data_IF_170744802957
#
_entry.id   IF_170744802957
#
_cell.length_a   1.000
_cell.length_b   1.000
_cell.length_c   1.000
_cell.angle_alpha   90.00
_cell.angle_beta   90.00
_cell.angle_gamma   90.00
#
_symmetry.space_group_name_H-M   'P 1'
#
loop_
_entity.id
_entity.type
_entity.pdbx_description
1 polymer ?
#
# COMPACT_ATOMS: atom_id res chain seq x y z
N UNK A 1 -58.83 47.05 -0.08
CA UNK A 1 -57.81 47.80 0.43
C UNK A 1 -57.02 47.06 1.05
N UNK A 2 -55.60 46.67 0.76
CA UNK A 2 -54.56 45.90 1.28
C UNK A 2 -53.73 46.53 2.31
N UNK A 3 -53.73 46.47 3.43
CA UNK A 3 -52.92 46.40 4.42
C UNK A 3 -51.43 45.60 4.46
N UNK A 4 -50.13 46.39 4.10
CA UNK A 4 -49.03 45.79 4.43
C UNK A 4 -48.80 44.88 5.81
N UNK A 5 -47.74 44.13 5.21
CA UNK A 5 -47.19 43.40 6.70
C UNK A 5 -46.00 42.67 5.73
N UNK A 6 -44.65 43.37 6.40
CA UNK A 6 -43.26 42.90 5.50
C UNK A 6 -42.99 42.38 6.44
N UNK A 7 -42.90 40.78 6.24
CA UNK A 7 -41.42 40.41 6.44
C UNK A 7 -40.55 40.17 5.86
N UNK A 8 -39.25 41.20 6.25
CA UNK A 8 -38.05 40.87 6.12
C UNK A 8 -37.45 39.54 6.21
N UNK A 9 -37.56 38.92 5.31
CA UNK A 9 -36.66 37.78 5.30
C UNK A 9 -34.59 37.87 5.15
N UNK A 10 -34.28 37.81 6.27
CA UNK A 10 -32.92 37.67 6.40
C UNK A 10 -32.15 36.24 5.68
N UNK A 11 -31.42 36.42 4.92
CA UNK A 11 -31.13 35.35 4.19
C UNK A 11 -29.91 35.29 4.66
N UNK A 12 -29.72 34.29 6.20
CA UNK A 12 -28.29 33.98 6.47
C UNK A 12 -27.64 32.85 5.33
N UNK A 13 -26.85 33.32 4.94
CA UNK A 13 -26.01 32.55 3.75
C UNK A 13 -24.75 31.60 5.09
N UNK A 14 -25.58 30.68 5.42
CA UNK A 14 -24.38 29.64 5.72
C UNK A 14 -23.10 29.54 4.80
N UNK A 15 -22.22 29.61 5.12
CA UNK A 15 -20.85 29.15 4.59
C UNK A 15 -20.99 28.04 5.50
N UNK A 16 -20.74 27.07 4.80
CA UNK A 16 -20.33 25.36 5.21
C UNK A 16 -19.13 25.68 5.37
N UNK A 17 -18.66 25.12 6.23
CA UNK A 17 -17.12 25.00 6.84
C UNK A 17 -16.64 23.59 5.40
N UNK A 18 -15.42 24.02 5.29
CA UNK A 18 -14.46 23.88 3.70
C UNK A 18 -14.12 22.42 4.00
N UNK A 19 -14.78 21.37 5.17
CA UNK A 19 -14.50 19.85 5.82
C UNK A 19 -15.88 19.81 4.84
N UNK A 20 -16.34 19.79 3.74
CA UNK A 20 -17.65 18.99 3.10
C UNK A 20 -16.91 18.48 1.96
N UNK A 21 -15.90 19.74 1.28
CA UNK A 21 -15.50 19.09 0.19
C UNK A 21 -14.24 18.56 0.29
N UNK A 22 -13.85 18.07 1.03
CA UNK A 22 -12.42 17.22 1.00
C UNK A 22 -12.76 15.64 1.23
N UNK A 23 -11.85 14.96 -0.37
CA UNK A 23 -12.22 13.21 -0.37
C UNK A 23 -11.85 12.90 0.74
N UNK A 24 -12.08 11.67 1.11
CA UNK A 24 -11.26 10.55 2.46
C UNK A 24 -9.53 10.69 2.00
N UNK A 25 -9.11 10.79 1.04
CA UNK A 25 -7.64 10.91 1.07
C UNK A 25 -6.86 12.33 1.59
N UNK A 26 -7.37 13.08 1.08
CA UNK A 26 -7.49 14.57 1.84
C UNK A 26 -7.34 14.64 3.21
N UNK A 27 -8.31 14.17 3.66
CA UNK A 27 -8.60 14.08 5.00
C UNK A 27 -8.14 13.16 5.80
N UNK A 28 -7.25 11.83 5.66
CA UNK A 28 -6.25 11.57 6.13
C UNK A 28 -4.96 11.71 5.96
N UNK A 29 -4.59 12.97 5.03
CA UNK A 29 -3.62 13.39 5.05
C UNK A 29 -3.54 14.08 6.17
N UNK A 30 -4.61 14.76 5.98
CA UNK A 30 -4.71 16.40 7.13
C UNK A 30 -4.47 15.20 8.82
N UNK A 31 -5.06 14.30 8.64
CA UNK A 31 -5.02 13.32 10.15
C UNK A 31 -3.36 12.90 10.13
N UNK A 32 -2.70 12.45 9.21
CA UNK A 32 -1.66 12.21 9.23
C UNK A 32 -0.44 13.35 9.18
N UNK A 33 -0.60 14.45 9.04
CA UNK A 33 0.03 15.43 9.63
C UNK A 33 -0.42 16.13 10.90
N UNK A 34 -1.70 15.86 11.64
CA UNK A 34 -1.76 15.84 12.70
C UNK A 34 -1.15 15.06 13.86
N UNK A 35 -1.32 14.49 13.78
CA UNK A 35 -0.24 12.71 14.43
C UNK A 35 1.09 12.70 14.34
N UNK A 36 1.68 13.56 12.93
CA UNK A 36 3.01 13.48 12.69
C UNK A 36 3.37 14.96 14.09
N UNK A 37 2.83 15.86 14.11
CA UNK A 37 3.06 17.28 14.92
C UNK A 37 2.99 17.28 16.09
N UNK A 38 1.90 16.49 16.50
CA UNK A 38 1.34 16.75 17.81
C UNK A 38 1.90 15.11 18.96
N UNK A 39 2.45 14.00 17.63
CA UNK A 39 2.63 12.99 18.78
C UNK A 39 3.81 12.61 17.90
N UNK A 40 4.35 13.05 16.96
CA UNK A 40 5.61 12.25 16.30
C UNK A 40 5.29 10.96 15.83
N UNK A 41 4.34 10.73 15.49
CA UNK A 41 3.62 9.31 14.55
C UNK A 41 4.43 9.58 13.38
N UNK A 42 5.52 9.07 12.84
CA UNK A 42 6.71 9.10 11.75
C UNK A 42 5.59 8.15 10.60
N UNK A 43 5.07 7.16 10.84
CA UNK A 43 4.44 6.44 10.04
C UNK A 43 2.93 5.76 10.13
N UNK A 44 1.64 5.97 8.99
CA UNK A 44 0.71 5.94 8.81
C UNK A 44 0.34 5.01 8.15
N UNK A 45 -0.02 3.53 8.20
CA UNK A 45 -0.42 2.90 7.06
C UNK A 45 -2.43 2.09 6.93
N UNK A 46 -2.55 2.47 6.05
CA UNK A 46 -3.76 1.83 5.96
C UNK A 46 -3.94 0.34 5.36
N UNK A 47 -4.47 -0.39 6.26
CA UNK A 47 -4.57 -2.04 5.94
C UNK A 47 -3.55 -2.19 6.00
N UNK A 48 -2.21 -2.57 7.01
CA UNK A 48 -0.78 -3.08 6.29
C UNK A 48 -0.79 -4.38 6.40
N UNK A 49 -0.23 -5.34 5.59
CA UNK A 49 -0.52 -6.97 5.45
C UNK A 49 -1.56 -7.65 5.43
N UNK A 50 -2.54 -6.83 4.75
CA UNK A 50 -4.25 -6.91 4.20
C UNK A 50 -4.00 -7.90 2.60
N UNK A 51 -4.68 -9.41 2.58
CA UNK A 51 -3.79 -9.92 1.72
C UNK A 51 -5.30 -10.15 1.08
N UNK A 52 -6.97 -10.30 1.06
CA UNK A 52 -7.97 -10.72 0.92
C UNK A 52 -8.55 -9.24 0.89
N UNK A 53 -8.43 -8.04 -0.47
CA UNK A 53 -8.79 -6.96 -0.75
C UNK A 53 -10.31 -7.28 -1.39
N UNK A 54 -10.07 -8.21 -2.62
CA UNK A 54 -10.94 -8.14 -3.74
C UNK A 54 -11.05 -7.52 -4.94
N UNK A 55 -11.70 -6.66 -5.54
CA UNK A 55 -11.54 -5.93 -6.57
C UNK A 55 -11.21 -4.45 -6.22
N UNK A 56 -10.97 -3.65 -7.01
CA UNK A 56 -10.05 -2.35 -6.55
C UNK A 56 -11.23 -1.31 -6.02
N UNK A 57 -12.07 -1.37 -6.36
CA UNK A 57 -13.76 -0.83 -5.54
C UNK A 57 -13.47 -1.01 -4.37
N UNK A 58 -12.97 -2.38 -3.74
CA UNK A 58 -12.97 -2.67 -2.14
C UNK A 58 -12.23 -2.26 -1.43
N UNK A 59 -11.39 -1.41 -2.09
CA UNK A 59 -10.47 -0.25 -1.63
C UNK A 59 -11.12 0.60 -0.35
N UNK A 60 -11.96 1.41 -1.70
CA UNK A 60 -12.44 2.75 -1.01
C UNK A 60 -13.06 2.23 0.29
N UNK A 61 -13.75 1.53 0.60
CA UNK A 61 -14.71 1.30 1.83
C UNK A 61 -13.16 1.24 2.59
N UNK A 62 -12.40 0.33 3.21
CA UNK A 62 -10.73 0.60 3.52
C UNK A 62 -10.09 1.57 3.56
N UNK A 63 -10.00 2.72 2.93
CA UNK A 63 -9.72 4.18 3.23
C UNK A 63 -10.51 4.94 4.27
N UNK A 64 -11.76 4.47 3.96
CA UNK A 64 -12.79 5.48 5.22
C UNK A 64 -12.46 5.10 6.36
N UNK A 65 -12.61 3.47 6.32
CA UNK A 65 -12.16 2.93 7.85
C UNK A 65 -10.92 3.08 8.11
N UNK A 66 -10.06 3.62 7.23
CA UNK A 66 -8.72 3.72 7.33
C UNK A 66 -8.76 5.03 8.38
N UNK A 67 -9.36 5.88 7.95
CA UNK A 67 -9.73 7.66 8.31
C UNK A 67 -10.17 7.56 9.84
N UNK A 68 -11.55 6.51 10.03
CA UNK A 68 -12.20 6.67 11.04
C UNK A 68 -11.38 5.60 12.05
N UNK A 69 -10.46 5.33 12.12
CA UNK A 69 -9.38 4.78 13.14
C UNK A 69 -8.23 5.17 13.19
N UNK A 70 -7.83 6.20 12.11
CA UNK A 70 -6.79 7.14 12.16
C UNK A 70 -7.28 8.11 13.48
N UNK A 71 -8.61 9.12 12.99
CA UNK A 71 -9.43 9.64 14.28
C UNK A 71 -9.50 9.32 15.75
N UNK A 72 -9.97 8.21 15.58
CA UNK A 72 -10.37 7.41 16.69
C UNK A 72 -9.00 7.68 17.59
N UNK A 73 -7.56 6.85 16.92
CA UNK A 73 -6.68 6.68 17.50
C UNK A 73 -6.08 7.94 18.21
N UNK A 74 -6.07 9.10 17.42
CA UNK A 74 -5.86 10.79 17.42
C UNK A 74 -6.35 11.19 18.73
N UNK A 75 -7.96 10.95 18.82
CA UNK A 75 -8.33 11.49 19.80
C UNK A 75 -8.40 10.65 21.30
N UNK A 76 -7.63 9.08 21.61
CA UNK A 76 -6.83 8.62 22.24
C UNK A 76 -5.56 9.47 22.73
N UNK A 77 -5.09 9.69 21.60
CA UNK A 77 -3.70 10.35 21.92
C UNK A 77 -3.81 11.70 22.06
N UNK A 78 -4.63 12.55 21.74
CA UNK A 78 -5.41 13.88 22.61
C UNK A 78 -5.71 13.58 24.59
N UNK A 79 -5.98 12.28 24.62
CA UNK A 79 -6.59 12.20 25.88
C UNK A 79 -5.42 11.52 26.98
N UNK A 80 -4.36 10.67 26.29
CA UNK A 80 -3.65 10.03 27.43
C UNK A 80 -2.10 10.32 26.25
N UNK A 81 -1.75 10.90 25.37
CA UNK A 81 -0.57 11.05 25.51
C UNK A 81 -0.13 9.97 23.66
N UNK A 82 1.25 9.84 23.65
CA UNK A 82 1.70 8.66 22.41
C UNK A 82 2.83 8.21 23.43
N UNK A 83 2.58 6.87 23.61
CA UNK A 83 3.65 6.51 24.39
C UNK A 83 4.94 5.77 24.03
N UNK A 84 5.24 6.53 22.96
CA UNK A 84 6.51 6.52 21.98
C UNK A 84 6.24 5.62 20.66
N UNK A 85 4.90 5.09 20.14
CA UNK A 85 5.27 4.32 18.79
C UNK A 85 5.35 6.06 17.70
N UNK A 86 6.12 5.22 17.08
CA UNK A 86 6.44 5.51 15.82
C UNK A 86 5.63 5.30 14.02
N UNK A 87 5.33 4.37 14.64
CA UNK A 87 4.90 3.61 13.08
C UNK A 87 3.18 3.28 13.33
N UNK A 88 2.24 3.69 13.07
CA UNK A 88 0.64 3.03 13.12
C UNK A 88 0.36 2.22 11.93
N UNK A 89 -0.54 1.19 12.16
CA UNK A 89 -1.67 0.79 11.06
C UNK A 89 -2.64 0.73 11.59
N UNK A 90 -3.71 1.34 10.74
CA UNK A 90 -4.91 0.93 10.88
C UNK A 90 -5.49 0.00 10.24
N UNK A 91 -5.76 -1.07 11.13
CA UNK A 91 -6.12 -2.71 10.22
C UNK A 91 -7.67 -3.28 10.91
N UNK A 92 -7.47 -4.42 10.95
CA UNK A 92 -8.83 -5.65 11.53
C UNK A 92 -8.06 -5.75 12.94
N UNK A 93 -6.98 -5.74 13.72
CA UNK A 93 -6.95 -6.26 14.85
C UNK A 93 -5.71 -5.58 15.46
N UNK A 94 -5.38 -5.90 16.64
CA UNK A 94 -4.58 -5.41 17.84
C UNK A 94 -3.26 -5.97 17.66
N UNK A 95 -1.66 -4.89 17.20
CA UNK A 95 -0.71 -5.90 17.25
C UNK A 95 0.08 -5.40 17.73
N UNK A 96 1.36 -5.25 18.56
CA UNK A 96 2.63 -4.58 18.96
C UNK A 96 3.91 -5.56 18.11
N UNK A 97 4.22 -4.78 17.55
CA UNK A 97 5.85 -5.31 16.70
C UNK A 97 6.85 -4.16 16.29
N UNK A 98 8.14 -5.12 15.61
CA UNK A 98 8.79 -4.28 15.42
C UNK A 98 9.59 -3.69 16.16
N UNK A 99 9.66 -4.41 17.92
CA UNK A 99 10.76 -3.76 18.60
C UNK A 99 9.85 -2.55 19.25
N UNK A 100 8.70 -2.77 19.68
CA UNK A 100 7.64 -1.72 20.39
C UNK A 100 7.29 -0.33 19.91
N UNK A 101 7.84 -0.33 18.23
CA UNK A 101 8.08 1.05 18.00
C UNK A 101 6.56 1.29 17.02
N UNK A 102 6.39 0.14 16.74
CA UNK A 102 5.04 -0.13 15.45
C UNK A 102 4.16 -1.00 16.50
N UNK A 103 2.46 -0.51 15.58
CA UNK A 103 1.35 -0.62 16.57
C UNK A 103 0.40 -1.15 15.51
N UNK A 104 -0.15 -1.89 14.96
CA UNK A 104 -1.95 -2.19 14.32
C UNK A 104 -2.70 -2.12 15.54
N UNK A 105 -3.78 -1.36 14.86
CA UNK A 105 -4.88 -0.77 15.74
C UNK A 105 -6.05 -1.21 15.09
N UNK A 106 -7.14 -1.75 15.32
CA UNK A 106 -8.71 -2.35 14.62
C UNK A 106 -9.03 -0.43 14.44
N UNK A 107 -9.88 -0.58 13.17
CA UNK A 107 -10.47 0.47 12.60
C UNK A 107 -11.74 0.87 13.24
N UNK A 108 -12.19 -0.09 13.63
CA UNK A 108 -13.62 0.33 14.26
C UNK A 108 -13.45 -0.55 16.38
N UNK A 109 -12.06 -0.27 16.94
CA UNK A 109 -12.09 -0.36 17.88
C UNK A 109 -12.17 0.61 19.17
N UNK A 110 -13.49 0.19 19.86
CA UNK A 110 -14.07 1.57 20.98
C UNK A 110 -12.59 2.34 21.47
N UNK A 111 -12.80 3.67 21.71
CA UNK A 111 -11.60 4.32 22.78
C UNK A 111 -11.06 3.36 23.62
N UNK A 112 -11.73 2.84 24.28
CA UNK A 112 -11.58 2.41 25.79
C UNK A 112 -10.64 0.92 25.62
N UNK A 113 -11.04 -0.15 24.73
CA UNK A 113 -9.89 -0.78 24.11
C UNK A 113 -8.42 -0.16 23.27
N UNK A 114 -8.72 1.07 22.74
CA UNK A 114 -7.49 1.49 22.31
C UNK A 114 -6.45 2.01 23.32
N UNK A 115 -7.14 2.55 24.41
CA UNK A 115 -6.57 3.07 25.47
C UNK A 115 -6.13 2.01 26.30
N UNK A 116 -6.80 0.63 26.32
CA UNK A 116 -6.50 -0.36 27.33
C UNK A 116 -5.16 -0.68 26.15
N UNK A 117 -5.28 -0.96 25.10
CA UNK A 117 -4.16 -1.40 24.19
C UNK A 117 -2.48 -0.91 24.70
N UNK A 118 -2.39 0.29 24.56
CA UNK A 118 -1.87 1.53 24.76
C UNK A 118 -1.11 1.44 25.83
N UNK A 119 -1.99 1.57 27.08
CA UNK A 119 -1.32 1.68 28.33
C UNK A 119 -0.89 -0.13 28.76
N UNK A 120 -0.80 -1.27 28.03
CA UNK A 120 -0.64 -2.50 28.52
C UNK A 120 0.97 -2.62 27.79
N UNK A 121 1.95 -1.49 28.08
CA UNK A 121 3.48 -1.58 27.37
C UNK A 121 4.08 -1.96 28.97
N UNK A 122 5.31 -2.75 27.93
CA UNK A 122 5.75 -3.17 29.07
C UNK A 122 7.07 -1.85 29.45
N UNK A 123 7.69 -1.77 31.06
CA UNK A 123 8.36 -0.93 30.99
C UNK A 123 9.65 -0.75 30.27
N UNK A 124 10.53 0.57 30.13
CA UNK A 124 11.73 0.87 29.57
C UNK A 124 12.54 -0.54 29.93
N UNK A 125 13.09 -0.56 31.12
CA UNK A 125 14.25 -1.82 31.30
C UNK A 125 13.47 -3.30 31.31
N UNK A 126 12.37 -3.48 30.98
CA UNK A 126 11.78 -4.77 30.72
C UNK A 126 12.04 -4.79 28.82
N UNK A 127 11.68 -3.74 27.76
CA UNK A 127 11.86 -4.02 26.54
C UNK A 127 13.19 -3.63 26.06
N UNK A 128 13.64 -2.53 26.96
CA UNK A 128 15.58 -3.46 26.84
C UNK A 128 16.22 -4.71 27.03
N UNK A 129 15.82 -5.11 27.83
CA UNK A 129 16.55 -6.94 28.66
C UNK A 129 15.34 -7.65 27.01
N UNK A 130 14.38 -7.47 26.75
CA UNK A 130 13.50 -8.13 25.76
C UNK A 130 14.76 -7.89 24.26
N UNK A 131 15.15 -6.68 23.94
CA UNK A 131 15.61 -5.72 22.93
C UNK A 131 17.43 -7.05 23.01
N UNK A 132 17.73 -7.20 23.90
CA UNK A 132 19.08 -7.60 24.23
C UNK A 132 19.19 -9.45 24.61
N UNK A 133 17.66 -9.47 24.74
CA UNK A 133 17.62 -11.15 24.28
C UNK A 133 17.77 -11.57 23.21
N UNK A 134 16.85 -10.16 22.47
CA UNK A 134 16.74 -10.78 20.84
C UNK A 134 18.18 -10.93 20.08
N UNK A 135 19.15 -9.70 20.55
CA UNK A 135 20.19 -9.53 20.01
C UNK A 135 21.00 -10.74 20.43
N UNK A 136 21.32 -11.21 21.70
CA UNK A 136 22.06 -12.58 22.12
C UNK A 136 21.37 -13.79 21.09
N UNK A 137 19.83 -13.92 21.14
CA UNK A 137 19.63 -14.83 20.03
C UNK A 137 20.13 -14.94 18.56
N UNK A 138 19.82 -13.63 18.29
CA UNK A 138 20.55 -13.37 16.64
C UNK A 138 21.80 -13.84 16.73
N UNK A 139 22.82 -12.92 17.31
CA UNK A 139 24.37 -13.57 17.44
C UNK A 139 24.29 -15.08 17.52
N UNK A 140 24.26 -15.97 18.37
CA UNK A 140 24.01 -17.34 18.35
C UNK A 140 23.56 -17.87 17.11
N UNK A 141 22.32 -17.78 16.32
CA UNK A 141 21.72 -17.47 15.49
C UNK A 141 22.81 -17.88 14.06
N UNK A 142 23.05 -16.67 14.10
CA UNK A 142 24.48 -16.23 13.03
C UNK A 142 25.61 -17.13 13.18
N UNK A 143 25.93 -17.33 14.24
CA UNK A 143 27.23 -18.16 14.91
C UNK A 143 27.08 -19.47 14.45
N UNK A 144 25.96 -20.10 14.24
CA UNK A 144 25.40 -21.77 14.61
C UNK A 144 25.06 -22.09 12.95
N UNK A 145 24.18 -20.92 12.52
CA UNK A 145 23.89 -21.28 11.36
C UNK A 145 24.84 -20.48 9.98
N UNK A 146 25.63 -20.02 10.33
CA UNK A 146 26.88 -18.90 9.49
C UNK A 146 25.91 -18.39 8.18
N UNK A 147 24.50 -17.55 9.06
CA UNK A 147 23.54 -17.15 7.85
C UNK A 147 23.24 -15.10 8.50
N UNK A 148 23.40 -14.62 7.79
CA UNK A 148 23.26 -13.09 8.40
C UNK A 148 21.98 -12.19 8.45
N UNK A 149 21.23 -12.81 6.93
CA UNK A 149 20.37 -12.20 6.40
C UNK A 149 18.43 -13.21 6.85
N UNK A 150 18.44 -12.91 8.56
CA UNK A 150 17.33 -13.24 8.85
C UNK A 150 16.41 -12.49 10.05
N UNK A 151 15.16 -12.38 9.62
CA UNK A 151 14.21 -11.80 10.36
C UNK A 151 13.12 -11.76 10.68
N UNK A 152 12.06 -11.71 11.61
CA UNK A 152 10.80 -11.52 11.86
C UNK A 152 9.67 -10.39 10.90
N UNK A 153 8.95 -11.01 9.74
CA UNK A 153 7.85 -10.54 9.49
C UNK A 153 7.27 -9.38 10.51
N UNK A 154 6.69 -8.13 10.15
CA UNK A 154 5.97 -7.34 10.54
C UNK A 154 4.53 -7.40 11.03
N UNK A 155 4.28 -8.71 10.22
CA UNK A 155 2.63 -9.26 10.31
C UNK A 155 2.95 -10.72 11.94
N UNK A 156 3.55 -10.68 12.54
CA UNK A 156 3.79 -11.77 14.07
C UNK A 156 4.09 -10.07 14.97
N UNK A 157 4.02 -10.48 16.11
CA UNK A 157 4.34 -9.71 17.59
C UNK A 157 5.51 -9.92 17.82
N UNK A 158 6.38 -9.41 18.71
CA UNK A 158 7.33 -9.20 19.55
C UNK A 158 7.21 -10.47 19.96
N UNK A 159 6.30 -11.04 21.02
CA UNK A 159 6.24 -12.46 21.42
C UNK A 159 6.64 -13.57 20.56
N UNK A 160 5.75 -13.58 19.38
CA UNK A 160 5.86 -14.56 18.25
C UNK A 160 7.54 -14.77 17.27
N UNK A 161 7.99 -13.08 17.46
CA UNK A 161 8.93 -12.77 16.79
C UNK A 161 10.19 -13.89 18.01
N UNK A 162 10.25 -13.15 19.19
CA UNK A 162 10.92 -14.01 20.09
C UNK A 162 10.81 -15.19 19.87
N UNK A 163 9.70 -16.28 19.94
CA UNK A 163 9.26 -17.55 19.94
C UNK A 163 10.10 -18.25 18.83
N UNK A 164 9.77 -17.49 18.05
CA UNK A 164 10.85 -18.13 16.53
C UNK A 164 12.18 -17.96 16.20
N UNK A 165 13.24 -17.40 16.65
CA UNK A 165 14.30 -16.85 16.86
C UNK A 165 14.81 -18.06 18.23
N UNK A 166 14.45 -17.86 19.32
CA UNK A 166 14.44 -19.31 19.94
C UNK A 166 14.37 -20.76 19.77
N UNK A 167 13.18 -20.68 18.87
CA UNK A 167 13.42 -22.32 18.38
C UNK A 167 14.47 -22.10 17.19
N UNK A 168 14.88 -21.32 16.37
CA UNK A 168 15.76 -21.01 15.47
C UNK A 168 17.43 -21.46 16.06
N UNK A 169 17.16 -20.91 17.38
CA UNK A 169 18.81 -20.72 17.81
C UNK A 169 18.71 -22.07 18.22
N UNK A 170 18.14 -23.27 18.89
CA UNK A 170 18.02 -24.60 18.82
C UNK A 170 18.37 -25.44 18.12
N UNK A 171 18.37 -25.09 16.71
CA UNK A 171 18.88 -25.74 15.68
C UNK A 171 20.26 -26.26 15.29
N UNK A 172 20.30 -27.31 15.33
CA UNK A 172 21.76 -28.42 15.32
C UNK A 172 22.45 -28.75 14.01
N UNK A 173 23.03 -27.68 13.06
CA UNK A 173 23.31 -28.40 12.12
C UNK A 173 24.53 -29.12 12.34
N UNK A 174 24.91 -30.39 11.77
CA UNK A 174 25.84 -30.99 11.90
C UNK A 174 26.94 -30.50 10.77
N UNK A 175 28.44 -30.63 11.65
CA UNK A 175 29.50 -29.80 10.68
C UNK A 175 29.94 -29.68 9.72
N UNK A 176 29.39 -30.97 9.28
CA UNK A 176 29.71 -31.34 7.76
C UNK A 176 28.75 -30.80 6.47
N UNK A 177 27.68 -29.56 7.12
CA UNK A 177 26.74 -29.23 5.67
C UNK A 177 27.69 -27.67 5.33
N UNK A 178 27.75 -27.60 3.85
CA UNK A 178 28.24 -27.13 3.04
C UNK A 178 27.22 -25.68 3.25
N UNK A 179 27.57 -24.76 3.22
CA UNK A 179 26.95 -23.34 3.43
C UNK A 179 25.48 -23.75 2.85
N UNK A 180 24.41 -23.21 3.86
CA UNK A 180 23.26 -24.42 3.40
C UNK A 180 22.33 -23.62 2.09
N UNK A 181 23.28 -22.72 1.51
CA UNK A 181 22.56 -21.96 0.38
C UNK A 181 21.53 -20.95 0.10
N UNK A 182 20.78 -21.32 1.51
CA UNK A 182 19.86 -20.23 1.34
C UNK A 182 20.88 -18.83 2.18
N UNK A 183 19.77 -17.52 1.47
CA UNK A 183 20.32 -16.40 1.55
C UNK A 183 19.58 -14.87 2.33
N UNK A 184 18.04 -15.74 2.98
CA UNK A 184 17.47 -15.31 3.36
C UNK A 184 16.63 -16.05 4.58
N UNK A 185 16.33 -15.75 5.80
CA UNK A 185 15.57 -16.35 6.80
C UNK A 185 14.51 -15.47 6.95
N UNK A 186 13.07 -15.82 6.67
CA UNK A 186 12.07 -14.98 6.97
C UNK A 186 11.12 -15.65 8.44
N UNK A 187 10.87 -15.77 9.24
CA UNK A 187 10.50 -16.19 10.73
C UNK A 187 8.71 -15.47 10.57
N UNK A 188 7.94 -15.80 9.99
CA UNK A 188 6.35 -15.44 10.03
C UNK A 188 4.98 -16.22 10.57
N UNK A 189 4.08 -15.94 10.36
CA UNK A 189 2.98 -16.32 11.46
C UNK A 189 2.27 -17.94 10.78
N UNK A 190 2.63 -18.35 9.22
CA UNK A 190 2.51 -19.14 8.39
C UNK A 190 3.59 -20.01 7.65
N UNK A 191 3.76 -21.17 7.35
CA UNK A 191 4.54 -21.81 5.69
C UNK A 191 3.55 -21.44 4.68
N UNK A 192 4.25 -19.76 3.95
CA UNK A 192 4.57 -20.08 2.65
C UNK A 192 5.62 -20.17 1.46
N UNK A 193 5.30 -20.40 0.72
CA UNK A 193 6.23 -20.73 -0.46
C UNK A 193 7.57 -19.51 -0.52
N UNK A 194 8.55 -19.48 -0.70
CA UNK A 194 9.40 -18.42 -1.09
C UNK A 194 9.35 -17.78 -2.10
N UNK A 195 9.54 -16.03 -1.99
CA UNK A 195 9.05 -15.68 -3.24
C UNK A 195 9.82 -15.77 -4.39
N UNK A 196 11.29 -16.21 -4.32
CA UNK A 196 12.34 -16.35 -4.50
C UNK A 196 13.39 -17.41 -4.28
N UNK A 197 14.33 -17.79 -4.85
CA UNK A 197 15.34 -18.64 -4.80
C UNK A 197 16.34 -18.09 -3.57
N UNK A 198 16.48 -19.01 -2.46
CA UNK A 198 17.40 -18.96 -1.53
C UNK A 198 16.85 -17.98 -0.64
N UNK A 199 15.23 -17.94 -0.52
CA UNK A 199 14.84 -17.42 0.35
C UNK A 199 14.10 -18.63 1.18
N UNK A 200 13.94 -18.48 2.47
CA UNK A 200 13.52 -19.32 3.10
C UNK A 200 12.14 -19.22 4.33
N UNK A 201 11.12 -19.40 3.90
CA UNK A 201 10.14 -18.77 5.10
C UNK A 201 9.90 -19.74 6.08
N UNK A 202 9.57 -19.75 7.42
CA UNK A 202 9.68 -20.47 8.74
C UNK A 202 8.25 -20.22 9.56
N UNK A 203 7.54 -20.77 9.83
CA UNK A 203 6.79 -20.55 11.06
C UNK A 203 7.49 -19.96 12.74
N UNK A 204 6.88 -18.98 13.13
CA UNK A 204 7.35 -19.21 14.55
C UNK A 204 6.97 -20.02 15.64
N UNK A 205 5.67 -20.60 15.39
CA UNK A 205 6.00 -22.02 15.90
C UNK A 205 6.46 -23.37 15.93
N UNK A 206 7.34 -22.96 14.62
CA UNK A 206 7.72 -24.38 14.13
C UNK A 206 8.67 -24.95 15.43
N UNK A 207 9.06 -26.43 15.76
CA UNK A 207 9.72 -26.80 16.27
C UNK A 207 11.19 -26.60 15.66
N UNK A 208 12.25 -26.75 16.85
CA UNK A 208 13.47 -27.05 16.50
C UNK A 208 14.05 -28.19 15.16
N UNK A 209 13.47 -28.81 15.03
CA UNK A 209 13.23 -30.04 14.25
C UNK A 209 12.67 -29.83 13.25
N UNK A 210 11.69 -29.10 12.69
CA UNK A 210 11.55 -29.08 11.62
C UNK A 210 11.96 -27.96 11.14
N UNK A 211 12.04 -26.79 12.06
CA UNK A 211 13.10 -25.89 11.11
C UNK A 211 14.67 -26.03 10.96
N UNK A 212 15.20 -27.22 10.98
CA UNK A 212 16.29 -28.48 10.92
C UNK A 212 15.79 -28.92 9.85
N UNK A 213 14.80 -29.64 9.48
CA UNK A 213 14.42 -30.28 8.33
C UNK A 213 14.05 -29.21 7.18
N UNK A 214 13.44 -28.51 7.44
CA UNK A 214 13.42 -26.93 6.12
C UNK A 214 14.86 -26.78 5.99
N UNK A 215 15.51 -26.35 6.99
CA UNK A 215 17.18 -25.57 6.61
C UNK A 215 18.35 -26.15 5.95
N UNK A 216 17.87 -27.98 5.89
CA UNK A 216 18.46 -29.20 5.21
C UNK A 216 18.30 -28.83 3.64
N UNK A 217 16.89 -28.42 3.34
CA UNK A 217 16.51 -28.82 1.92
C UNK A 217 17.34 -27.66 1.01
N UNK A 218 17.96 -28.41 -0.11
CA UNK A 218 18.81 -27.76 -1.36
C UNK A 218 17.65 -26.29 -1.55
N UNK A 219 18.07 -25.20 -1.45
CA UNK A 219 16.72 -23.95 -2.53
C UNK A 219 16.78 -24.05 -3.59
N UNK A 220 17.56 -24.66 -4.59
CA UNK A 220 16.95 -24.86 -5.47
C UNK A 220 16.63 -26.22 -5.56
N UNK A 221 16.16 -26.85 -5.58
CA UNK A 221 15.32 -27.98 -5.02
C UNK A 221 14.16 -27.65 -4.66
N UNK A 222 13.98 -26.91 -4.10
CA UNK A 222 12.76 -26.24 -3.29
C UNK A 222 12.29 -25.31 -4.41
N UNK A 223 12.94 -24.65 -5.65
CA UNK A 223 12.23 -23.57 -6.22
C UNK A 223 12.06 -24.22 -7.63
N UNK A 224 13.17 -25.16 -7.87
CA UNK A 224 13.11 -26.17 -9.29
C UNK A 224 11.36 -26.66 -9.57
N UNK A 225 10.76 -26.95 -8.56
CA UNK A 225 9.10 -27.07 -9.10
C UNK A 225 8.77 -25.97 -9.86
N UNK A 226 8.48 -24.87 -8.87
CA UNK A 226 8.30 -23.90 -9.00
C UNK A 226 8.88 -23.13 -10.33
N UNK A 227 9.98 -23.32 -11.16
CA UNK A 227 10.29 -23.22 -12.24
C UNK A 227 10.06 -24.20 -13.34
N UNK A 228 9.52 -25.04 -12.93
CA UNK A 228 8.89 -26.33 -13.96
C UNK A 228 7.59 -25.76 -14.45
N UNK A 229 7.25 -25.48 -13.61
CA UNK A 229 5.43 -24.45 -13.31
C UNK A 229 5.31 -23.34 -14.38
N UNK A 230 6.44 -22.68 -14.41
CA UNK A 230 6.43 -22.06 -15.46
C UNK A 230 6.91 -22.19 -16.96
N UNK A 231 7.63 -23.12 -16.98
CA UNK A 231 7.93 -23.50 -18.31
C UNK A 231 7.25 -24.34 -18.72
N UNK A 232 6.39 -25.40 -18.03
CA UNK A 232 4.64 -25.57 -18.46
C UNK A 232 3.48 -24.97 -18.77
N UNK A 233 3.77 -23.52 -18.67
CA UNK A 233 2.76 -22.35 -18.46
C UNK A 233 3.08 -22.05 -19.86
N UNK A 234 4.85 -21.49 -19.78
CA UNK A 234 4.93 -21.21 -21.24
C UNK A 234 4.98 -22.04 -22.28
N UNK A 235 5.39 -22.90 -21.95
CA UNK A 235 4.79 -23.99 -23.65
C UNK A 235 3.36 -24.23 -23.49
N UNK A 236 2.51 -24.20 -22.93
CA UNK A 236 1.29 -24.28 -23.51
C UNK A 236 0.11 -22.92 -23.60
N UNK A 237 0.71 -22.15 -22.92
CA UNK A 237 0.32 -20.75 -23.31
C UNK A 237 0.81 -19.47 -23.55
N UNK A 238 2.44 -19.39 -23.61
CA UNK A 238 3.49 -18.56 -23.97
C UNK A 238 3.23 -18.13 -25.01
N UNK A 239 2.90 -18.93 -26.26
CA UNK A 239 2.29 -18.25 -27.84
C UNK A 239 1.00 -17.29 -27.46
N UNK A 240 -0.06 -17.45 -26.86
CA UNK A 240 -1.25 -16.62 -26.40
C UNK A 240 -0.97 -15.50 -25.92
N UNK A 241 -0.13 -15.57 -24.40
CA UNK A 241 0.10 -14.38 -23.40
C UNK A 241 1.22 -13.13 -24.58
N UNK A 242 2.22 -14.40 -25.85
CA UNK A 242 3.12 -12.96 -26.27
C UNK A 242 2.83 -12.51 -27.26
N UNK A 243 1.90 -13.40 -28.07
CA UNK A 243 0.88 -12.95 -29.37
C UNK A 243 -0.30 -11.91 -29.60
N UNK A 244 -1.09 -12.83 -28.73
CA UNK A 244 -2.37 -12.13 -28.43
C UNK A 244 -2.53 -10.82 -27.31
N UNK A 245 -1.39 -11.17 -26.14
CA UNK A 245 -1.88 -10.41 -24.97
C UNK A 245 -1.15 -8.81 -25.05
N UNK A 246 0.20 -9.65 -25.61
CA UNK A 246 1.62 -8.70 -25.28
C UNK A 246 1.57 -8.53 -23.93
N UNK A 247 1.42 -10.03 -23.24
CA UNK A 247 2.53 -9.49 -22.20
C UNK A 247 3.77 -9.06 -21.36
N UNK A 248 4.21 -8.68 -20.55
CA UNK A 248 5.34 -8.34 -20.28
C UNK A 248 5.61 -9.48 -19.47
N UNK A 249 5.23 -10.33 -19.08
CA UNK A 249 5.21 -11.26 -17.85
C UNK A 249 4.36 -11.38 -17.25
N UNK A 250 4.01 -13.23 -17.03
CA UNK A 250 2.99 -13.60 -16.23
C UNK A 250 4.24 -14.29 -14.75
N UNK A 251 3.45 -13.56 -13.64
CA UNK A 251 3.94 -13.94 -12.48
C UNK A 251 2.84 -14.30 -11.84
N UNK A 252 3.13 -15.06 -10.51
CA UNK A 252 2.23 -16.10 -9.71
C UNK A 252 2.76 -15.91 -8.16
N UNK A 253 1.93 -15.29 -7.35
CA UNK A 253 2.16 -15.11 -5.93
C UNK A 253 2.67 -16.21 -5.45
N UNK A 254 3.48 -16.06 -4.29
CA UNK A 254 4.00 -16.71 -3.18
C UNK A 254 3.01 -18.00 -2.12
N UNK A 255 2.08 -17.11 -2.25
CA UNK A 255 0.89 -18.06 -0.97
C UNK A 255 -0.22 -18.61 -2.01
N UNK A 256 0.09 -18.75 -3.90
CA UNK A 256 -0.71 -19.91 -4.64
C UNK A 256 -0.13 -20.66 -4.76
N UNK A 257 -0.81 -22.54 -4.71
CA UNK A 257 -0.14 -23.47 -5.50
C UNK A 257 0.40 -23.33 -7.33
N UNK A 258 1.15 -24.39 -7.14
CA UNK A 258 1.31 -24.64 -8.49
C UNK A 258 0.32 -25.07 -9.28
N UNK A 259 -0.51 -25.95 -8.82
CA UNK A 259 -1.99 -25.73 -9.22
C UNK A 259 -3.16 -24.61 -9.74
N UNK A 260 -2.94 -24.27 -8.64
CA UNK A 260 -3.98 -23.08 -8.41
C UNK A 260 -3.19 -21.74 -9.98
N UNK A 261 -2.07 -21.56 -9.57
CA UNK A 261 -0.98 -20.77 -10.87
C UNK A 261 -1.59 -21.08 -12.17
N UNK A 262 -1.19 -22.86 -12.45
CA UNK A 262 -1.80 -23.13 -13.80
C UNK A 262 -3.04 -22.78 -14.33
N UNK A 263 -4.16 -23.40 -13.00
CA UNK A 263 -5.87 -23.02 -13.39
C UNK A 263 -5.92 -21.17 -13.83
N UNK A 264 -5.46 -20.58 -12.92
CA UNK A 264 -5.29 -18.97 -13.21
C UNK A 264 -4.43 -18.37 -14.70
N UNK A 265 -3.77 -19.48 -15.19
CA UNK A 265 -3.20 -19.19 -16.75
C UNK A 265 -4.56 -19.39 -17.33
N UNK A 266 -4.86 -20.83 -17.39
CA UNK A 266 -5.84 -21.61 -17.99
C UNK A 266 -6.99 -20.49 -18.42
N UNK A 267 -7.20 -19.64 -17.67
CA UNK A 267 -8.49 -18.79 -17.19
C UNK A 267 -8.21 -17.39 -17.83
N UNK A 268 -6.93 -17.09 -17.96
CA UNK A 268 -6.60 -15.74 -18.52
C UNK A 268 -6.62 -15.76 -19.95
N UNK A 269 -5.71 -17.29 -20.35
CA UNK A 269 -5.91 -18.17 -21.86
C UNK A 269 -7.02 -18.22 -22.60
N UNK A 270 -8.16 -18.38 -21.74
CA UNK A 270 -9.41 -18.46 -22.26
C UNK A 270 -10.27 -17.33 -22.50
N UNK A 271 -10.10 -16.30 -21.17
CA UNK A 271 -10.74 -14.79 -21.49
C UNK A 271 -9.63 -13.90 -22.64
N UNK A 272 -8.80 -14.35 -23.14
CA UNK A 272 -7.79 -14.04 -24.10
C UNK A 272 -8.39 -14.22 -25.38
N UNK A 273 -9.65 -15.27 -25.30
CA UNK A 273 -9.95 -15.37 -26.97
C UNK A 273 -10.97 -14.46 -27.34
N UNK A 274 -11.46 -13.68 -26.61
CA UNK A 274 -12.13 -12.03 -27.06
C UNK A 274 -11.05 -11.43 -27.60
N UNK A 275 -11.33 -10.52 -28.35
CA UNK A 275 -10.85 -9.76 -29.27
C UNK A 275 -11.05 -8.41 -28.36
N UNK A 276 -11.65 -7.67 -28.14
CA UNK A 276 -12.08 -6.69 -27.16
C UNK A 276 -11.10 -6.86 -26.33
N UNK A 277 -10.96 -7.67 -25.31
CA UNK A 277 -9.93 -8.11 -24.45
C UNK A 277 -8.38 -7.94 -25.03
N UNK A 278 -8.07 -8.52 -25.98
CA UNK A 278 -6.82 -8.57 -26.18
C UNK A 278 -6.67 -7.66 -26.65
N UNK A 279 -7.44 -6.22 -26.82
CA UNK A 279 -7.59 -4.86 -27.12
C UNK A 279 -7.22 -3.83 -26.35
N UNK A 280 -7.00 -4.46 -25.19
CA UNK A 280 -6.65 -3.96 -23.83
C UNK A 280 -5.09 -3.56 -23.63
N UNK A 281 -4.73 -2.56 -22.66
CA UNK A 281 -2.86 -2.83 -22.84
C UNK A 281 -2.66 -3.39 -21.61
N UNK A 282 -1.92 -4.53 -21.68
CA UNK A 282 -0.95 -5.33 -21.00
C UNK A 282 0.13 -4.94 -20.42
N UNK A 283 0.84 -5.55 -19.52
CA UNK A 283 2.03 -5.92 -19.14
C UNK A 283 2.32 -7.06 -18.10
N UNK A 284 2.86 -6.47 -17.32
CA UNK A 284 3.15 -7.57 -15.92
C UNK A 284 1.62 -7.86 -15.28
N UNK A 285 1.16 -9.30 -15.29
CA UNK A 285 0.17 -10.06 -14.72
C UNK A 285 0.22 -10.67 -13.61
N UNK A 286 -0.32 -10.98 -12.48
CA UNK A 286 0.30 -11.16 -11.31
C UNK A 286 -1.09 -12.25 -10.62
N UNK A 287 -1.05 -13.42 -10.97
CA UNK A 287 -1.85 -14.45 -10.30
C UNK A 287 -1.76 -14.65 -8.90
N UNK A 288 -2.90 -14.88 -8.05
CA UNK A 288 -2.78 -15.00 -6.89
C UNK A 288 -4.02 -15.30 -6.30
N UNK A 289 -4.31 -15.31 -4.88
CA UNK A 289 -5.09 -16.14 -4.30
C UNK A 289 -6.61 -15.27 -4.19
N UNK A 290 -6.28 -13.87 -4.08
CA UNK A 290 -7.64 -13.06 -3.29
C UNK A 290 -8.37 -11.83 -4.27
N UNK A 291 -7.15 -10.96 -5.27
CA UNK A 291 -7.43 -10.04 -5.42
C UNK A 291 -7.18 -10.00 -7.01
N UNK A 292 -8.43 -9.28 -7.26
CA UNK A 292 -8.45 -8.59 -9.37
C UNK A 292 -8.51 -7.21 -9.21
N UNK A 293 -7.15 -6.66 -9.34
CA UNK A 293 -6.81 -5.76 -9.49
C UNK A 293 -6.52 -4.63 -10.83
N UNK A 294 -6.95 -3.91 -11.02
CA UNK A 294 -6.43 -2.67 -11.42
C UNK A 294 -4.83 -2.15 -11.53
N UNK A 295 -3.56 -2.49 -12.00
CA UNK A 295 -2.58 -1.25 -11.27
C UNK A 295 -2.03 -0.28 -12.56
N UNK A 296 -1.98 0.54 -12.52
CA UNK A 296 -1.88 2.16 -14.18
C UNK A 296 -2.22 1.45 -14.90
N UNK A 297 -2.07 1.52 -16.14
CA UNK A 297 -2.32 1.79 -17.18
C UNK A 297 -2.30 -0.32 -17.49
N UNK A 298 -1.22 -0.63 -17.20
CA UNK A 298 -1.31 -2.32 -17.90
C UNK A 298 -1.09 -3.24 -17.37
N UNK A 299 -0.59 -2.72 -15.56
CA UNK A 299 -0.17 -4.23 -14.83
C UNK A 299 -1.45 -4.41 -14.32
N UNK A 300 -1.91 -5.44 -13.90
CA UNK A 300 -3.03 -6.32 -13.17
C UNK A 300 -2.56 -7.39 -12.48
N UNK A 301 -3.39 -7.54 -11.45
CA UNK A 301 -3.56 -8.70 -10.63
C UNK A 301 -4.75 -9.65 -10.74
N UNK A 302 -4.75 -11.05 -10.66
CA UNK A 302 -5.93 -11.57 -10.75
C UNK A 302 -6.09 -12.47 -10.31
N UNK A 303 -7.36 -12.77 -9.52
CA UNK A 303 -7.60 -14.00 -8.90
C UNK A 303 -7.16 -15.44 -9.13
N UNK A 304 -6.84 -16.40 -9.15
CA UNK A 304 -6.57 -17.17 -9.81
C UNK A 304 -7.75 -18.39 -10.05
N UNK A 305 -8.85 -18.00 -9.37
CA UNK A 305 -10.09 -19.10 -9.33
C UNK A 305 -10.83 -17.91 -10.11
N UNK A 306 -10.82 -17.04 -10.73
CA UNK A 306 -12.01 -15.94 -11.60
C UNK A 306 -12.03 -16.96 -12.52
N UNK A 307 -13.41 -16.89 -13.34
CA UNK A 307 -14.06 -17.26 -14.34
C UNK A 307 -13.64 -16.46 -15.14
N UNK A 308 -13.08 -16.69 -16.85
CA UNK A 308 -13.02 -16.22 -17.81
C UNK A 308 -13.78 -15.04 -18.28
N UNK A 309 -15.19 -15.32 -17.76
CA UNK A 309 -16.31 -14.46 -18.31
C UNK A 309 -16.24 -13.17 -17.33
N UNK A 310 -15.94 -13.24 -16.25
CA UNK A 310 -15.37 -12.26 -14.91
C UNK A 310 -14.29 -11.62 -15.27
N UNK A 311 -13.11 -12.01 -15.54
CA UNK A 311 -12.23 -12.02 -16.36
C UNK A 311 -12.01 -10.85 -17.16
N UNK A 312 -13.07 -10.44 -18.54
CA UNK A 312 -13.12 -10.13 -19.69
C UNK A 312 -14.26 -8.74 -18.85
N UNK A 313 -15.35 -9.14 -18.47
CA UNK A 313 -15.90 -8.18 -17.44
C UNK A 313 -15.46 -7.49 -16.77
N UNK A 314 -14.39 -7.50 -15.91
CA UNK A 314 -13.82 -6.50 -14.76
C UNK A 314 -12.95 -6.07 -16.12
N UNK A 315 -11.75 -6.48 -16.37
CA UNK A 315 -10.90 -5.73 -17.23
C UNK A 315 -11.56 -4.72 -18.62
N UNK A 316 -12.57 -5.05 -18.73
CA UNK A 316 -12.98 -4.35 -20.03
C UNK A 316 -13.33 -2.86 -19.67
N UNK A 317 -12.98 -2.22 -18.68
CA UNK A 317 -12.16 -1.29 -17.67
C UNK A 317 -11.21 -0.83 -18.20
N UNK A 318 -9.84 -1.23 -18.37
CA UNK A 318 -8.57 -1.72 -18.83
C UNK A 318 -8.71 -0.49 -20.16
N UNK A 319 -7.84 0.88 -20.13
CA UNK A 319 -8.00 1.54 -21.18
C UNK A 319 -7.22 0.63 -22.66
N UNK A 320 -8.26 1.18 -23.80
CA UNK A 320 -7.59 -0.04 -25.15
C UNK A 320 -5.96 0.58 -25.38
N UNK A 321 -4.93 0.06 -26.10
CA UNK A 321 -3.79 -0.32 -26.23
C UNK A 321 -3.16 1.34 -26.84
N UNK A 322 -4.17 1.59 -28.10
CA UNK A 322 -4.21 2.83 -28.74
C UNK A 322 -4.82 3.72 -27.81
N UNK A 323 -5.29 4.25 -26.58
CA UNK A 323 -6.23 4.94 -25.89
C UNK A 323 -4.97 5.49 -24.69
N UNK A 324 -4.12 4.38 -24.02
CA UNK A 324 -3.26 4.53 -23.26
C UNK A 324 -1.90 5.64 -23.61
N UNK A 325 -1.39 4.82 -24.63
CA UNK A 325 -0.19 5.39 -25.39
C UNK A 325 -0.51 7.24 -26.18
N UNK A 326 -1.97 7.55 -25.73
CA UNK A 326 -2.05 8.93 -26.51
C UNK A 326 -2.38 9.75 -25.32
N UNK A 327 -2.94 8.95 -24.26
CA UNK A 327 -3.19 9.53 -23.06
C UNK A 327 -1.34 9.81 -22.17
N UNK A 328 -1.01 8.72 -22.48
CA UNK A 328 0.30 8.99 -21.57
C UNK A 328 1.23 9.91 -22.60
N UNK A 329 1.49 10.09 -23.96
CA UNK A 329 1.63 11.42 -24.31
C UNK A 329 1.19 12.65 -24.06
N UNK A 330 0.60 12.88 -24.22
CA UNK A 330 -0.88 13.90 -23.94
C UNK A 330 -0.40 14.43 -22.08
N UNK A 331 -0.42 13.15 -20.97
CA UNK A 331 0.11 13.50 -19.75
C UNK A 331 1.35 14.21 -19.67
N UNK A 332 2.54 13.36 -20.46
CA UNK A 332 3.89 13.63 -20.36
C UNK A 332 3.51 15.16 -21.29
N UNK A 333 2.91 16.03 -22.46
CA UNK A 333 2.87 16.91 -22.59
C UNK A 333 2.58 18.36 -22.08
N UNK A 334 1.38 17.86 -21.08
CA UNK A 334 1.14 18.25 -19.92
C UNK A 334 1.59 18.68 -19.03
N UNK A 335 2.50 17.56 -18.07
CA UNK A 335 3.10 18.00 -17.37
C UNK A 335 4.51 18.79 -17.13
N UNK A 336 4.81 18.86 -18.99
CA UNK A 336 5.93 20.15 -19.47
C UNK A 336 4.95 21.63 -19.04
N UNK A 337 3.91 21.08 -19.88
CA UNK A 337 3.44 22.95 -19.37
C UNK A 337 3.15 23.18 -18.25
N UNK A 338 2.78 22.65 -17.00
CA UNK A 338 3.00 22.67 -15.87
C UNK A 338 4.28 23.70 -15.12
N UNK A 339 5.59 23.06 -15.78
CA UNK A 339 6.70 23.99 -15.43
C UNK A 339 6.44 25.20 -15.34
N UNK A 340 7.27 25.76 -14.36
CA UNK A 340 7.48 27.21 -15.04
C UNK A 340 5.93 28.20 -14.93
N UNK A 341 5.31 27.76 -13.90
CA UNK A 341 4.05 28.84 -13.51
C UNK A 341 3.83 29.81 -12.40
N UNK A 342 2.96 30.16 -12.30
CA UNK A 342 2.78 31.40 -10.93
C UNK A 342 2.52 30.50 -9.75
N UNK A 343 2.48 29.40 -9.56
CA UNK A 343 2.17 28.83 -8.19
C UNK A 343 3.18 28.70 -6.87
N UNK A 344 4.27 28.45 -8.02
CA UNK A 344 6.00 27.75 -7.69
C UNK A 344 5.78 26.13 -7.36
N UNK A 345 4.64 25.55 -7.66
CA UNK A 345 4.66 23.89 -7.72
C UNK A 345 4.58 23.53 -8.97
N UNK A 346 5.70 22.74 -9.01
CA UNK A 346 5.90 21.79 -10.14
C UNK A 346 4.76 20.33 -9.82
N UNK A 347 3.51 20.29 -10.70
CA UNK A 347 2.84 19.46 -11.12
C UNK A 347 3.49 18.57 -11.84
N UNK A 348 3.58 17.65 -10.88
CA UNK A 348 3.63 16.33 -11.42
C UNK A 348 2.92 15.03 -11.28
N UNK A 349 3.19 13.67 -11.67
CA UNK A 349 1.93 12.40 -11.29
C UNK A 349 2.96 10.93 -11.47
N UNK A 350 2.29 10.03 -10.64
CA UNK A 350 2.82 9.11 -10.55
C UNK A 350 2.73 8.14 -11.29
N UNK A 351 3.41 8.26 -12.89
CA UNK A 351 2.89 7.26 -14.05
C UNK A 351 3.34 5.86 -14.26
N UNK A 352 3.96 5.88 -12.62
CA UNK A 352 3.99 4.14 -12.68
C UNK A 352 2.98 3.06 -12.30
N UNK A 353 2.22 4.03 -11.38
CA UNK A 353 1.05 3.48 -11.11
C UNK A 353 -0.35 4.28 -11.03
N UNK A 354 -0.44 5.45 -11.59
CA UNK A 354 -1.21 5.98 -11.81
C UNK A 354 -2.04 6.20 -13.28
N UNK A 355 -3.06 6.09 -13.35
CA UNK A 355 -4.06 5.76 -14.94
C UNK A 355 -3.49 6.89 -15.60
N UNK A 356 -3.05 7.03 -16.96
CA UNK A 356 -2.37 8.08 -17.88
C UNK A 356 -3.53 9.31 -17.90
N UNK A 357 -5.03 8.35 -18.34
CA UNK A 357 -5.94 9.61 -18.20
C UNK A 357 -6.28 10.13 -17.35
N UNK A 358 -6.23 9.49 -16.03
CA UNK A 358 -6.44 10.34 -15.13
C UNK A 358 -5.13 11.31 -14.56
N UNK A 359 -3.51 10.81 -14.42
CA UNK A 359 -2.65 12.40 -15.03
C UNK A 359 -2.71 13.02 -16.08
N UNK A 360 -3.55 12.53 -17.03
CA UNK A 360 -3.82 13.72 -18.31
C UNK A 360 -5.01 14.79 -17.62
N UNK A 361 -5.36 13.93 -16.82
CA UNK A 361 -7.22 15.04 -16.53
C UNK A 361 -6.59 16.10 -15.14
N UNK A 362 -5.84 15.49 -14.42
CA UNK A 362 -5.18 15.87 -13.26
C UNK A 362 -4.23 17.44 -13.57
N UNK A 363 -3.25 17.45 -15.01
CA UNK A 363 -2.95 18.23 -15.66
C UNK A 363 -3.38 18.82 -15.93
N UNK A 364 -4.52 19.11 -16.55
CA UNK A 364 -5.21 19.71 -17.15
C UNK A 364 -6.45 20.60 -15.78
N UNK A 365 -6.65 19.81 -14.82
CA UNK A 365 -7.36 20.26 -13.67
C UNK A 365 -6.49 21.71 -13.30
N UNK A 366 -5.04 20.96 -13.06
CA UNK A 366 -3.81 22.21 -12.30
C UNK A 366 -4.03 23.38 -13.37
N UNK A 367 -3.86 22.73 -14.45
CA UNK A 367 -3.92 24.51 -15.64
C UNK A 367 -4.91 25.49 -15.75
N UNK A 368 -6.13 24.81 -15.12
CA UNK A 368 -7.10 25.94 -15.06
C UNK A 368 -7.22 26.22 -13.89
N UNK A 369 -6.41 26.02 -12.63
CA UNK A 369 -6.37 26.63 -11.02
C UNK A 369 -5.58 26.95 -11.21
N UNK A 370 -4.39 27.23 -12.39
CA UNK A 370 -2.92 27.87 -12.20
C UNK A 370 -3.70 29.51 -13.10
N UNK A 371 -4.70 29.00 -14.34
CA UNK A 371 -4.86 30.31 -14.89
C UNK A 371 -6.48 30.85 -14.38
N UNK A 372 -7.08 30.44 -13.32
CA UNK A 372 -7.98 31.24 -12.63
C UNK A 372 -7.39 31.80 -11.27
N UNK A 373 -6.21 31.28 -10.76
CA UNK A 373 -6.01 32.07 -9.83
C UNK A 373 -4.51 32.60 -9.74
N UNK A 374 -4.20 33.83 -10.77
CA UNK A 374 -2.96 34.07 -10.93
C UNK A 374 -2.51 34.34 -9.91
N UNK A 375 -2.73 35.25 -8.70
CA UNK A 375 -2.32 35.59 -7.49
C UNK A 375 -1.50 34.00 -6.84
N UNK A 376 -2.31 32.86 -6.74
CA UNK A 376 -1.98 32.05 -5.88
C UNK A 376 -0.61 31.93 -6.13
N UNK A 377 0.17 31.67 -4.74
CA UNK A 377 1.78 31.40 -4.29
C UNK A 377 1.62 30.26 -3.36
N UNK A 378 2.08 29.12 -3.21
CA UNK A 378 2.74 28.45 -2.63
C UNK A 378 3.24 28.95 -1.13
N UNK A 379 3.19 28.66 0.03
CA UNK A 379 3.97 28.41 0.76
C UNK A 379 5.53 27.64 0.96
N UNK A 380 6.76 28.33 1.33
CA UNK A 380 7.82 27.42 1.66
C UNK A 380 7.01 26.63 3.05
N UNK A 381 7.62 25.31 2.62
CA UNK A 381 8.75 24.54 1.50
C UNK A 381 8.70 23.69 0.39
N UNK A 382 6.87 23.77 0.70
CA UNK A 382 6.17 23.34 -0.90
C UNK A 382 7.08 23.58 -2.19
N UNK A 383 6.95 22.47 -3.09
CA UNK A 383 7.76 22.88 -4.29
C UNK A 383 7.13 22.17 -5.25
N UNK A 384 6.74 21.18 -4.70
CA UNK A 384 5.51 20.11 -5.88
C UNK A 384 4.46 19.63 -5.45
N UNK A 385 3.62 19.34 -6.29
CA UNK A 385 2.00 18.47 -5.95
C UNK A 385 2.03 17.31 -7.33
N UNK A 386 2.24 16.52 -6.69
CA UNK A 386 1.87 15.12 -6.95
C UNK A 386 0.55 14.43 -7.00
N UNK A 387 -0.11 14.22 -8.13
CA UNK A 387 -1.16 13.29 -8.19
C UNK A 387 -0.80 11.84 -8.02
N UNK A 388 -1.87 11.58 -7.41
CA UNK A 388 -1.56 9.93 -6.46
C UNK A 388 -3.36 9.28 -6.84
N UNK A 389 -3.76 8.51 -6.82
CA UNK A 389 -4.87 7.60 -7.35
C UNK A 389 -5.30 7.36 -5.65
N UNK A 390 -6.46 8.58 -5.06
CA UNK A 390 -7.35 8.05 -3.50
C UNK A 390 -7.87 7.25 -3.49
N UNK A 391 -7.97 6.57 -4.50
CA UNK A 391 -9.28 5.27 -4.13
C UNK A 391 -8.42 4.16 -3.80
N UNK A 392 -6.77 3.88 -4.10
CA UNK A 392 -6.11 2.78 -4.08
C UNK A 392 -5.06 2.38 -2.82
N UNK A 393 -4.91 1.55 -2.33
CA UNK A 393 -4.61 1.11 -0.77
C UNK A 393 -3.24 1.78 -0.79
N UNK A 394 -2.60 1.16 -1.72
CA UNK A 394 -0.84 1.02 -2.24
C UNK A 394 -0.48 2.69 -1.91
N UNK A 395 -1.57 3.39 -3.34
CA UNK A 395 -1.23 4.85 -3.41
C UNK A 395 -1.40 5.67 -1.79
N UNK A 396 -2.49 5.38 -1.51
CA UNK A 396 -2.56 6.21 -0.22
C UNK A 396 -1.39 5.75 1.03
N UNK A 397 -1.15 4.84 1.21
CA UNK A 397 0.05 4.42 1.75
C UNK A 397 1.34 4.93 1.37
N UNK A 398 1.50 5.21 -0.24
CA UNK A 398 2.70 5.86 -0.55
C UNK A 398 2.58 7.21 -0.34
N UNK A 399 1.61 7.90 -0.38
CA UNK A 399 1.31 9.24 -0.15
C UNK A 399 1.47 9.63 1.15
N UNK A 400 0.93 8.71 2.50
CA UNK A 400 1.04 8.83 4.08
C UNK A 400 2.06 8.78 4.00
N UNK A 401 3.41 8.09 3.60
CA UNK A 401 4.75 8.05 4.02
C UNK A 401 6.14 8.01 3.19
N UNK A 402 5.75 8.70 2.46
CA UNK A 402 6.98 8.94 1.44
C UNK A 402 7.73 10.11 1.83
N UNK A 403 9.07 9.83 1.97
CA UNK A 403 9.77 10.48 2.37
C UNK A 403 10.25 11.94 1.78
N UNK A 404 9.53 12.36 0.95
CA UNK A 404 9.62 13.39 0.26
C UNK A 404 8.53 14.89 0.68
N UNK A 405 7.46 14.36 1.78
CA UNK A 405 6.16 14.70 2.43
C UNK A 405 6.31 16.00 3.13
N UNK A 406 7.90 16.65 3.19
CA UNK A 406 8.34 17.41 3.76
C UNK A 406 8.62 18.58 2.93
N UNK A 407 8.20 18.39 1.09
CA UNK A 407 8.38 19.53 0.22
C UNK A 407 7.14 19.12 -0.82
N UNK A 408 6.42 18.09 -0.63
CA UNK A 408 5.35 17.32 -1.83
C UNK A 408 4.05 18.12 -1.23
N UNK A 409 3.30 18.55 -1.95
CA UNK A 409 1.56 18.24 -1.99
C UNK A 409 1.45 16.98 -2.69
N UNK A 410 0.72 16.02 -1.66
CA UNK A 410 0.16 15.05 -2.36
C UNK A 410 -1.49 15.08 -2.16
N UNK A 411 -1.85 14.98 -3.64
CA UNK A 411 -3.52 15.22 -3.83
C UNK A 411 -3.87 14.04 -4.87
N UNK A 412 -5.31 13.38 -4.34
CA UNK A 412 -6.48 12.49 -5.08
C UNK A 412 -6.10 13.29 -6.78
N UNK A 413 -5.99 12.28 -7.91
CA UNK A 413 -6.09 12.58 -9.11
C UNK A 413 -7.65 12.82 -9.71
N UNK A 414 -8.45 12.12 -8.80
CA UNK A 414 -9.98 12.33 -8.77
C UNK A 414 -10.25 13.52 -8.43
N UNK A 415 -9.73 14.60 -7.68
CA UNK A 415 -10.02 15.68 -7.36
C UNK A 415 -10.42 16.55 -8.17
N UNK A 416 -11.82 17.35 -8.55
CA UNK A 416 -12.51 18.44 -9.31
C UNK A 416 -11.65 19.25 -9.11
N UNK A 417 -12.05 20.47 -9.83
CA UNK A 417 -11.45 21.76 -9.95
C UNK A 417 -11.92 22.69 -8.29
N UNK A 418 -12.94 22.16 -7.63
CA UNK A 418 -13.50 22.73 -6.21
C UNK A 418 -12.57 22.71 -5.10
N UNK A 419 -12.22 20.91 -5.25
CA UNK A 419 -11.55 20.32 -4.39
C UNK A 419 -9.53 20.76 -4.27
N UNK A 420 -9.53 20.50 -5.58
CA UNK A 420 -8.40 21.12 -5.92
C UNK A 420 -7.80 22.33 -5.04
N UNK A 421 -8.73 23.38 -5.49
CA UNK A 421 -8.50 24.70 -4.97
C UNK A 421 -8.74 24.89 -3.41
N UNK A 422 -10.09 23.89 -3.10
CA UNK A 422 -10.08 24.12 -1.56
C UNK A 422 -8.89 23.50 -0.41
N UNK A 423 -7.96 21.79 -1.43
CA UNK A 423 -7.17 21.51 -0.74
C UNK A 423 -6.12 22.54 -1.26
N UNK A 424 -5.61 23.15 -2.31
CA UNK A 424 -4.18 24.16 -2.42
C UNK A 424 -4.30 25.63 -1.64
N UNK A 425 -5.53 25.93 -1.64
CA UNK A 425 -5.37 27.21 -0.64
C UNK A 425 -5.03 27.27 0.54
N UNK A 426 -5.22 26.06 1.47
CA UNK A 426 -4.82 25.92 2.73
C UNK A 426 -3.24 26.13 2.60
N UNK A 427 -2.28 25.96 1.51
CA UNK A 427 -1.27 26.40 1.43
C UNK A 427 -0.68 27.70 0.95
N UNK A 428 -1.40 28.52 1.17
CA UNK A 428 -1.45 29.69 0.31
C UNK A 428 -0.36 31.00 1.66
N UNK A 429 0.39 31.81 0.37
CA UNK A 429 1.25 32.84 1.41
C UNK A 429 0.41 34.02 2.02
N UNK A 430 -1.11 33.74 1.84
CA UNK A 430 -2.18 34.95 1.84
C UNK A 430 -2.95 34.75 3.25
N UNK A 431 -3.24 35.91 4.03
CA UNK A 431 -3.70 35.92 5.39
C UNK A 431 -5.35 35.15 5.34
N UNK A 432 -4.79 34.00 5.89
CA UNK A 432 -5.86 32.77 6.25
C UNK A 432 -5.86 31.98 6.42
N UNK A 433 -4.55 31.57 7.34
CA UNK A 433 -4.14 30.61 7.82
C UNK A 433 -3.73 30.84 9.53
N UNK A 434 -4.83 30.70 10.05
CA UNK A 434 -4.66 30.08 11.84
C UNK A 434 -6.21 28.95 11.33
N UNK A 435 -5.90 27.76 10.54
CA UNK A 435 -6.64 26.61 11.68
C UNK A 435 -5.30 25.42 11.70
#
# INVERSE_FOLDING_TARGET
MHTLFKLSVIFLWFVLPASLHANTFHKLLKEKYELEKKFDVQSLECFPFIKNIGFTEDQVPLIEQCLTGTRTLKEVFFSSGNPGYKIVGISDRFLKTAGFHTILIPWNAPKGEISQFLNEQLSREDQTAFLDNIRGLKINISNNLRMQNFYCSQEISNDECLKGYESLALVKLTNNLKTSGWQEIIITSSHTSPDGPGKLVLGYNDPPSEMRRHLLKDPFKTWSPRQKMYEKIQEKYGGIFKSKLQLENLVCAADISMKECEHGADNLAKASQSTDFRMRHWGRVTLNRYNTLIQGDFHAYIRYDLEPEKIKEYFSRKALKTQSAEKMTLAVKLEKRTKNNSTRLRAVCDLENLRSDLCASSFETFIRFVKKNRDYRVKAPWDTLMFVDGSQLDRVNFALNSSSRNTYLYIDANSDDAQMATYLNRFSTGRGANE
#
